data_IF_766152189379
#
_entry.id   IF_766152189379
#
_cell.length_a   1.000
_cell.length_b   1.000
_cell.length_c   1.000
_cell.angle_alpha   90.00
_cell.angle_beta   90.00
_cell.angle_gamma   90.00
#
_symmetry.space_group_name_H-M   'P 1'
#
loop_
_entity.id
_entity.type
_entity.pdbx_description
1 polymer ?
#
# COMPACT_ATOMS: atom_id res chain seq x y z
N UNK A 1 -19.21 -11.89 2.55
CA UNK A 1 -20.17 -11.66 3.76
C UNK A 1 -21.23 -12.84 3.17
N UNK A 2 -21.48 -13.65 1.99
CA UNK A 2 -22.31 -14.86 2.09
C UNK A 2 -22.07 -15.63 2.93
N UNK A 3 -20.69 -16.07 3.25
CA UNK A 3 -20.34 -17.47 4.06
C UNK A 3 -20.34 -17.14 5.19
N UNK A 4 -20.67 -15.93 5.63
CA UNK A 4 -20.01 -15.66 7.21
C UNK A 4 -21.97 -15.59 7.82
N UNK A 5 -22.69 -15.09 6.44
CA UNK A 5 -24.51 -15.18 6.73
C UNK A 5 -24.42 -16.43 6.77
N UNK A 6 -23.91 -17.42 6.16
CA UNK A 6 -24.53 -18.42 5.85
C UNK A 6 -24.26 -19.79 7.40
N UNK A 7 -22.83 -19.49 7.86
CA UNK A 7 -22.28 -19.84 8.69
C UNK A 7 -23.17 -19.34 10.19
N UNK A 8 -23.69 -18.27 10.05
CA UNK A 8 -24.34 -18.11 11.33
C UNK A 8 -25.66 -18.54 11.11
N UNK A 9 -26.54 -18.64 10.09
CA UNK A 9 -27.88 -19.19 9.85
C UNK A 9 -27.65 -21.31 10.08
N UNK A 10 -26.58 -21.48 10.03
CA UNK A 10 -26.43 -22.60 10.29
C UNK A 10 -26.20 -22.95 11.76
N UNK A 11 -25.49 -22.46 12.52
CA UNK A 11 -25.33 -21.76 14.11
C UNK A 11 -26.91 -22.52 14.61
N UNK A 12 -27.65 -21.47 14.22
CA UNK A 12 -28.86 -21.25 15.19
C UNK A 12 -30.03 -22.68 15.20
N UNK A 13 -29.07 -24.00 14.60
CA UNK A 13 -30.05 -24.85 14.59
C UNK A 13 -29.84 -25.95 15.99
N UNK A 14 -28.54 -25.44 16.28
CA UNK A 14 -28.31 -26.46 17.39
C UNK A 14 -28.46 -25.18 18.72
N UNK A 15 -28.34 -26.18 20.15
CA UNK A 15 -28.12 -25.50 21.27
C UNK A 15 -26.67 -24.71 21.40
N UNK A 16 -25.82 -24.98 20.70
CA UNK A 16 -24.00 -24.91 21.08
C UNK A 16 -23.95 -23.78 19.87
N UNK A 17 -25.26 -23.42 18.73
CA UNK A 17 -24.71 -21.94 18.04
C UNK A 17 -24.96 -21.01 18.75
N UNK A 18 -25.69 -20.61 19.88
CA UNK A 18 -25.61 -19.66 20.46
C UNK A 18 -24.75 -19.71 21.83
N UNK A 19 -24.72 -18.56 22.45
CA UNK A 19 -24.33 -19.00 23.78
C UNK A 19 -25.32 -18.37 25.03
N UNK A 20 -26.53 -17.91 24.64
CA UNK A 20 -27.80 -17.71 25.45
C UNK A 20 -28.31 -18.69 26.03
N UNK A 21 -28.59 -19.84 24.72
CA UNK A 21 -29.45 -20.81 24.72
C UNK A 21 -29.01 -22.23 25.94
N UNK A 22 -27.26 -21.94 26.04
CA UNK A 22 -26.63 -22.70 26.66
C UNK A 22 -27.08 -22.13 28.34
N UNK A 23 -26.98 -20.73 28.33
CA UNK A 23 -26.91 -20.82 29.85
C UNK A 23 -28.36 -20.72 30.27
N UNK A 24 -29.45 -20.31 29.31
CA UNK A 24 -30.83 -20.93 30.00
C UNK A 24 -30.74 -22.52 30.15
N UNK A 25 -30.44 -23.33 29.24
CA UNK A 25 -30.50 -24.81 29.35
C UNK A 25 -29.90 -25.30 31.09
N UNK A 26 -28.54 -24.20 31.23
CA UNK A 26 -28.06 -24.80 32.64
C UNK A 26 -28.25 -24.05 33.71
N UNK A 27 -29.21 -23.01 33.90
CA UNK A 27 -30.21 -22.58 34.56
C UNK A 27 -31.29 -23.59 34.93
N UNK A 28 -31.85 -23.74 33.64
CA UNK A 28 -33.03 -24.87 34.05
C UNK A 28 -32.64 -25.70 35.01
N UNK A 29 -31.53 -26.67 34.11
CA UNK A 29 -31.16 -27.88 34.65
C UNK A 29 -30.90 -27.48 36.64
N UNK A 30 -30.43 -26.08 36.85
CA UNK A 30 -30.50 -25.93 38.68
C UNK A 30 -31.34 -26.01 39.43
N UNK A 31 -32.67 -25.51 38.63
CA UNK A 31 -34.51 -25.60 38.78
C UNK A 31 -34.64 -26.92 39.13
N UNK A 32 -33.74 -27.90 38.69
CA UNK A 32 -34.61 -29.12 38.67
C UNK A 32 -35.57 -29.60 37.35
N UNK A 33 -35.63 -28.20 36.58
CA UNK A 33 -36.50 -28.16 35.41
C UNK A 33 -35.58 -29.03 34.06
N UNK A 34 -37.20 -29.59 33.20
CA UNK A 34 -36.40 -29.92 31.79
C UNK A 34 -35.89 -29.26 31.50
N UNK A 35 -34.12 -29.06 31.32
CA UNK A 35 -33.34 -28.29 30.62
C UNK A 35 -34.05 -28.44 28.90
N UNK A 36 -33.25 -27.84 28.06
CA UNK A 36 -33.08 -28.28 25.99
C UNK A 36 -32.20 -29.17 26.24
N UNK A 37 -32.63 -30.11 25.14
CA UNK A 37 -31.95 -31.17 24.56
C UNK A 37 -31.27 -30.19 23.08
N UNK A 38 -30.07 -30.68 22.60
CA UNK A 38 -29.23 -30.47 21.64
C UNK A 38 -29.92 -29.88 20.44
N UNK A 39 -30.85 -30.72 19.60
CA UNK A 39 -31.59 -30.38 19.05
C UNK A 39 -33.37 -29.53 19.10
N UNK A 40 -33.26 -29.00 20.05
CA UNK A 40 -34.68 -28.88 20.47
C UNK A 40 -35.11 -27.40 19.86
N UNK A 41 -34.02 -26.49 18.77
CA UNK A 41 -34.04 -25.62 18.30
C UNK A 41 -34.18 -25.81 16.87
N UNK A 42 -33.92 -27.06 16.60
CA UNK A 42 -33.69 -27.33 15.01
C UNK A 42 -34.92 -27.11 13.95
N UNK A 43 -36.01 -27.52 14.62
CA UNK A 43 -37.26 -26.96 13.61
C UNK A 43 -37.52 -25.71 13.55
N UNK A 44 -36.97 -24.72 14.15
CA UNK A 44 -36.64 -23.29 14.21
C UNK A 44 -36.10 -22.91 13.53
N UNK A 45 -34.54 -23.13 14.22
CA UNK A 45 -33.60 -23.15 13.46
C UNK A 45 -33.30 -23.55 11.46
N UNK A 46 -33.94 -24.58 11.47
CA UNK A 46 -34.26 -24.93 9.69
C UNK A 46 -35.11 -23.86 9.43
N UNK A 47 -36.08 -23.34 9.96
CA UNK A 47 -37.46 -22.50 9.34
C UNK A 47 -36.38 -21.37 8.70
N UNK A 48 -35.49 -20.58 9.81
CA UNK A 48 -34.63 -19.18 9.75
C UNK A 48 -33.89 -19.64 8.77
N UNK A 49 -33.03 -20.49 8.38
CA UNK A 49 -31.81 -20.72 7.67
C UNK A 49 -32.21 -21.13 6.26
N UNK A 50 -33.47 -21.75 6.20
CA UNK A 50 -34.02 -21.34 4.80
C UNK A 50 -34.45 -20.50 3.81
N UNK A 51 -35.58 -19.65 5.42
CA UNK A 51 -36.02 -18.36 4.84
C UNK A 51 -34.61 -17.48 4.59
N UNK A 52 -33.95 -17.25 5.11
CA UNK A 52 -32.40 -16.19 5.24
C UNK A 52 -31.69 -16.92 4.23
N UNK A 53 -31.37 -18.71 3.67
CA UNK A 53 -30.61 -18.45 2.31
C UNK A 53 -31.42 -18.29 0.95
N UNK A 54 -33.18 -18.29 1.16
CA UNK A 54 -33.83 -17.75 0.05
C UNK A 54 -33.28 -16.62 -0.03
N UNK A 55 -33.60 -16.19 0.86
CA UNK A 55 -33.62 -14.30 1.29
C UNK A 55 -32.17 -14.04 0.48
N UNK A 56 -31.04 -14.33 0.45
CA UNK A 56 -29.58 -14.32 0.03
C UNK A 56 -29.70 -14.44 -1.44
N UNK A 57 -30.23 -15.51 -1.62
CA UNK A 57 -29.92 -15.88 -3.14
C UNK A 57 -30.76 -15.04 -4.28
N UNK A 58 -32.23 -14.84 -3.60
CA UNK A 58 -32.96 -14.14 -4.21
C UNK A 58 -32.92 -12.48 -4.15
N UNK A 59 -32.95 -11.89 -3.17
CA UNK A 59 -32.50 -10.22 -2.81
C UNK A 59 -31.51 -10.05 -1.94
N UNK A 60 -30.64 -10.94 -1.38
CA UNK A 60 -29.23 -10.84 -1.44
C UNK A 60 -27.92 -10.59 -1.85
N UNK A 61 -28.29 -11.19 -3.29
CA UNK A 61 -27.43 -11.21 -4.18
C UNK A 61 -27.68 -9.49 -5.30
N UNK A 62 -28.84 -9.01 -4.94
CA UNK A 62 -29.18 -7.20 -5.83
C UNK A 62 -28.52 -6.35 -4.77
N UNK A 63 -29.10 -6.61 -3.16
CA UNK A 63 -28.40 -5.89 -2.61
C UNK A 63 -26.75 -5.53 -1.99
N UNK A 64 -26.25 -6.60 -2.84
CA UNK A 64 -24.78 -6.65 -2.34
C UNK A 64 -24.46 -5.47 -3.30
N UNK A 65 -23.09 -4.54 -2.85
CA UNK A 65 -22.83 -3.59 -3.30
C UNK A 65 -21.87 -4.28 -4.73
N UNK A 66 -21.70 -4.03 -5.85
CA UNK A 66 -20.93 -3.86 -7.05
C UNK A 66 -19.76 -3.80 -6.71
N UNK A 67 -18.66 -4.65 -5.75
CA UNK A 67 -17.29 -3.84 -5.21
C UNK A 67 -16.76 -5.21 -5.35
N UNK A 68 -15.63 -5.17 -6.27
CA UNK A 68 -14.61 -5.36 -6.82
C UNK A 68 -13.70 -6.30 -5.51
N UNK A 69 -14.40 -7.42 -4.90
CA UNK A 69 -13.62 -8.01 -4.16
C UNK A 69 -12.07 -8.55 -4.03
N UNK A 70 -11.90 -8.61 -5.06
CA UNK A 70 -10.60 -8.19 -5.88
C UNK A 70 -10.06 -7.19 -4.94
N UNK A 71 -10.25 -5.96 -5.39
CA UNK A 71 -9.71 -4.73 -5.51
C UNK A 71 -9.19 -4.44 -3.45
N UNK A 72 -10.36 -4.74 -2.52
CA UNK A 72 -10.20 -4.88 -1.05
C UNK A 72 -9.38 -5.98 -0.57
N UNK A 73 -9.48 -7.06 -1.17
CA UNK A 73 -7.91 -7.58 -0.43
C UNK A 73 -6.87 -7.41 -0.66
N UNK A 74 -6.34 -6.82 -1.61
CA UNK A 74 -5.52 -5.82 -1.86
C UNK A 74 -5.08 -4.76 -1.42
N UNK A 75 -5.91 -3.81 -1.06
CA UNK A 75 -5.76 -2.72 -0.18
C UNK A 75 -5.17 -3.36 1.71
N UNK A 76 -5.89 -4.22 2.43
CA UNK A 76 -6.25 -4.58 3.11
C UNK A 76 -4.16 -5.03 3.76
N UNK A 77 -3.57 -6.11 2.26
CA UNK A 77 -2.23 -6.64 2.13
C UNK A 77 -1.17 -5.72 1.68
N UNK A 78 -1.88 -4.56 1.47
CA UNK A 78 -0.83 -3.88 0.65
C UNK A 78 -0.96 -2.26 2.22
N UNK A 79 -2.38 -1.81 2.84
CA UNK A 79 -1.62 -1.39 4.00
C UNK A 79 -0.77 -1.93 4.89
N UNK A 80 -0.70 -3.23 5.14
CA UNK A 80 0.03 -3.96 6.25
C UNK A 80 1.64 -3.63 5.54
N UNK A 81 1.42 -3.87 4.46
CA UNK A 81 3.19 -3.67 3.56
C UNK A 81 3.49 -2.18 3.75
N UNK A 82 2.51 -0.94 3.60
CA UNK A 82 3.17 0.22 3.12
C UNK A 82 3.41 0.70 4.94
N UNK A 83 2.83 0.08 6.18
CA UNK A 83 3.24 0.20 7.80
C UNK A 83 4.51 -0.59 7.57
N UNK A 84 4.88 -1.70 6.72
CA UNK A 84 6.38 -2.77 6.92
C UNK A 84 7.05 -1.73 6.69
N UNK A 85 7.33 -0.70 5.64
CA UNK A 85 8.20 -0.06 4.99
C UNK A 85 8.07 1.15 5.65
N UNK A 86 7.15 1.66 6.28
CA UNK A 86 6.94 3.24 7.17
C UNK A 86 6.83 4.17 6.02
N UNK A 87 5.78 3.98 4.88
CA UNK A 87 5.99 5.15 3.65
C UNK A 87 5.06 5.80 3.69
N UNK A 88 3.96 5.85 4.58
CA UNK A 88 3.12 6.92 4.92
C UNK A 88 4.14 7.94 5.77
N UNK A 89 5.24 7.55 6.42
CA UNK A 89 6.14 8.81 7.33
C UNK A 89 6.76 9.16 6.28
N UNK A 90 7.12 9.11 4.95
CA UNK A 90 8.52 8.93 4.16
C UNK A 90 8.01 10.07 2.87
N UNK A 91 7.30 9.27 2.55
CA UNK A 91 6.52 10.03 1.07
C UNK A 91 5.48 11.07 1.24
N UNK A 92 5.89 12.11 0.69
CA UNK A 92 5.20 13.22 0.77
C UNK A 92 4.99 14.67 0.03
N UNK A 93 4.12 14.84 -0.87
CA UNK A 93 4.23 15.80 -2.05
C UNK A 93 4.75 17.33 -1.26
N UNK A 94 5.21 17.93 -2.43
CA UNK A 94 5.50 19.43 -2.11
C UNK A 94 4.92 20.38 -3.22
N UNK A 95 4.49 21.22 -3.29
CA UNK A 95 4.55 22.24 -4.07
C UNK A 95 5.00 23.67 -3.63
N UNK A 96 6.03 23.43 -5.16
CA UNK A 96 6.66 24.75 -5.43
C UNK A 96 5.85 26.05 -5.68
N UNK A 97 6.10 26.72 -4.45
CA UNK A 97 5.27 28.62 -5.07
C UNK A 97 5.93 28.96 -5.85
N UNK A 98 4.83 30.04 -6.24
CA UNK A 98 5.40 31.10 -7.42
C UNK A 98 6.39 32.02 -7.02
N UNK A 99 6.85 32.45 -5.59
CA UNK A 99 8.25 33.21 -5.13
C UNK A 99 8.82 32.22 -4.05
N UNK A 100 9.04 30.74 -4.35
CA UNK A 100 10.19 29.67 -3.95
C UNK A 100 11.27 30.50 -4.60
N UNK A 101 12.18 30.80 -3.94
CA UNK A 101 13.89 30.78 -4.32
C UNK A 101 14.49 29.16 -5.34
N UNK A 102 14.02 28.21 -5.53
CA UNK A 102 13.87 27.07 -6.07
C UNK A 102 13.39 26.78 -7.60
N UNK A 103 13.10 28.27 -8.20
CA UNK A 103 11.87 28.32 -9.07
C UNK A 103 13.34 28.25 -10.17
N UNK A 104 13.41 27.86 -11.47
CA UNK A 104 14.32 28.03 -12.16
C UNK A 104 15.61 27.39 -11.92
N UNK A 105 15.59 26.71 -10.50
CA UNK A 105 16.62 26.08 -10.09
C UNK A 105 17.10 24.41 -10.55
N UNK A 106 17.62 23.67 -10.89
CA UNK A 106 18.06 22.28 -11.31
C UNK A 106 17.77 21.52 -10.19
N UNK A 107 17.33 20.21 -9.81
CA UNK A 107 17.35 19.63 -8.54
C UNK A 107 18.72 19.54 -8.04
N UNK A 108 19.93 19.53 -8.95
CA UNK A 108 21.51 19.34 -8.43
C UNK A 108 21.91 20.30 -7.81
N UNK A 109 20.84 21.74 -8.13
CA UNK A 109 21.21 23.18 -7.52
C UNK A 109 20.44 23.40 -6.51
N UNK A 110 19.21 22.85 -6.52
CA UNK A 110 18.44 22.78 -5.33
C UNK A 110 18.99 22.13 -4.29
N UNK A 111 20.05 21.36 -4.18
CA UNK A 111 20.07 20.59 -2.88
C UNK A 111 19.38 19.69 -2.25
N UNK A 112 18.27 19.47 -2.83
CA UNK A 112 17.59 18.84 -2.09
C UNK A 112 17.86 17.27 -1.48
N UNK A 113 18.71 16.44 -2.21
CA UNK A 113 19.38 15.39 -2.24
C UNK A 113 20.36 15.97 -0.74
N UNK A 114 21.23 16.18 -1.57
CA UNK A 114 22.55 16.58 -0.41
C UNK A 114 22.74 17.28 0.46
N UNK A 115 21.34 18.18 0.72
CA UNK A 115 21.32 19.22 2.10
C UNK A 115 20.10 18.05 2.92
N UNK A 116 19.25 17.74 2.26
CA UNK A 116 18.01 17.20 3.14
C UNK A 116 17.77 15.58 3.65
N UNK A 117 18.65 14.99 2.32
CA UNK A 117 18.38 13.51 2.30
C UNK A 117 17.20 13.08 1.55
N UNK A 118 16.89 14.22 0.27
CA UNK A 118 15.76 13.91 -0.21
C UNK A 118 15.30 13.44 -1.49
N UNK A 119 14.66 12.31 -1.84
CA UNK A 119 14.64 11.97 -2.98
C UNK A 119 13.27 12.24 -3.65
N UNK A 120 13.83 13.12 -4.92
CA UNK A 120 12.79 13.38 -5.81
C UNK A 120 12.27 12.44 -6.74
N UNK A 121 11.09 11.55 -6.22
CA UNK A 121 10.54 10.43 -7.08
C UNK A 121 9.86 10.86 -8.25
N UNK A 122 9.03 12.05 -8.38
CA UNK A 122 8.68 12.99 -9.43
C UNK A 122 8.20 13.68 -9.62
N UNK A 123 8.45 14.93 -10.47
CA UNK A 123 7.66 16.30 -11.00
C UNK A 123 6.82 15.99 -11.32
N UNK A 124 5.65 16.75 -11.06
CA UNK A 124 3.99 17.09 -11.67
C UNK A 124 3.80 18.05 -12.04
N UNK A 125 4.22 18.58 -13.36
CA UNK A 125 3.15 19.63 -13.89
C UNK A 125 2.20 20.04 -14.61
N UNK A 126 0.88 20.56 -14.55
CA UNK A 126 0.11 20.36 -15.04
C UNK A 126 -0.49 18.95 -15.04
N UNK A 127 -1.15 19.08 -16.19
CA UNK A 127 -1.40 16.91 -16.38
C UNK A 127 -0.10 16.30 -16.75
N UNK A 128 1.33 16.56 -16.63
CA UNK A 128 1.98 16.10 -17.03
C UNK A 128 3.26 15.24 -16.16
N UNK A 129 3.28 14.41 -15.76
CA UNK A 129 4.16 13.21 -14.67
C UNK A 129 5.80 13.27 -15.22
N UNK A 130 6.58 13.67 -14.89
CA UNK A 130 8.01 13.46 -14.86
C UNK A 130 9.06 12.96 -14.11
N UNK A 131 8.32 10.77 -14.53
CA UNK A 131 9.14 10.34 -13.31
C UNK A 131 10.40 10.45 -13.16
N UNK A 132 11.12 9.66 -12.03
CA UNK A 132 12.40 9.42 -12.15
C UNK A 132 13.76 10.82 -12.17
N UNK A 133 12.89 12.23 -12.15
CA UNK A 133 13.79 13.10 -12.67
C UNK A 133 15.09 13.55 -11.92
N UNK A 134 15.79 13.45 -13.11
CA UNK A 134 17.71 13.64 -13.56
C UNK A 134 17.99 15.17 -12.48
N UNK A 135 19.47 15.07 -12.08
CA UNK A 135 20.00 16.30 -11.59
C UNK A 135 20.18 18.02 -12.51
N UNK A 136 19.80 17.30 -13.86
CA UNK A 136 19.52 18.77 -14.69
C UNK A 136 18.34 18.86 -14.63
N UNK A 137 17.04 18.52 -14.17
CA UNK A 137 15.66 19.01 -14.24
C UNK A 137 15.33 19.82 -13.52
N UNK A 138 14.90 20.97 -14.48
CA UNK A 138 14.29 22.53 -13.78
C UNK A 138 13.41 22.60 -12.78
N UNK A 139 12.97 23.19 -12.22
CA UNK A 139 12.21 23.19 -11.25
C UNK A 139 11.58 24.36 -11.69
N UNK A 140 10.03 24.65 -11.54
CA UNK A 140 9.57 25.46 -12.04
C UNK A 140 8.22 26.08 -11.28
N UNK A 141 7.76 27.27 -10.82
CA UNK A 141 6.67 27.55 -9.78
C UNK A 141 5.01 26.90 -10.55
N UNK A 142 4.51 26.43 -9.22
CA UNK A 142 3.62 25.56 -9.55
C UNK A 142 3.87 23.63 -9.86
N UNK A 143 4.93 23.54 -9.74
CA UNK A 143 5.69 22.02 -9.86
C UNK A 143 5.00 21.51 -8.55
N UNK A 144 4.60 20.18 -8.66
CA UNK A 144 4.13 19.45 -7.18
C UNK A 144 5.55 18.11 -7.46
N UNK A 145 5.78 18.15 -6.33
CA UNK A 145 7.26 16.92 -6.26
C UNK A 145 6.73 15.78 -5.34
N UNK A 146 6.70 14.68 -5.89
CA UNK A 146 6.84 13.64 -4.84
C UNK A 146 7.80 13.02 -4.46
N UNK A 147 8.13 13.10 -3.24
CA UNK A 147 9.54 13.40 -2.41
C UNK A 147 9.34 11.95 -1.21
N UNK A 148 10.73 11.58 -1.38
CA UNK A 148 11.04 10.39 -0.27
C UNK A 148 12.07 11.07 0.72
N UNK A 149 11.87 11.07 1.67
CA UNK A 149 12.39 11.32 2.59
C UNK A 149 12.19 11.84 4.38
N UNK A 150 12.63 11.96 5.34
CA UNK A 150 11.96 12.39 6.82
C UNK A 150 11.14 14.08 6.29
N UNK A 151 10.51 14.42 7.00
CA UNK A 151 9.89 15.77 6.63
C UNK A 151 10.68 16.81 8.01
N UNK A 152 10.77 15.86 9.31
CA UNK A 152 11.50 16.41 10.26
C UNK A 152 13.00 17.53 9.71
N UNK A 153 13.35 17.06 8.53
CA UNK A 153 14.96 17.38 7.79
C UNK A 153 14.33 19.17 7.37
N UNK A 154 12.64 19.08 6.70
CA UNK A 154 12.31 20.75 6.37
C UNK A 154 12.42 21.50 7.46
N UNK A 155 11.93 21.07 9.01
CA UNK A 155 12.26 22.25 10.11
C UNK A 155 13.02 22.98 9.95
N UNK A 156 14.36 22.56 9.76
CA UNK A 156 15.64 22.99 10.13
C UNK A 156 16.39 23.60 9.04
N UNK A 157 15.48 23.79 7.77
CA UNK A 157 16.34 24.68 6.43
C UNK A 157 14.87 26.12 6.44
N UNK A 158 15.55 27.24 6.91
CA UNK A 158 14.76 28.51 7.08
C UNK A 158 14.17 28.79 5.65
N UNK A 159 15.39 29.02 4.69
CA UNK A 159 15.35 29.02 2.96
C UNK A 159 14.46 28.11 2.67
N UNK A 160 13.66 27.43 3.59
CA UNK A 160 12.16 25.94 2.66
C UNK A 160 11.04 26.23 3.14
N UNK A 161 10.88 26.78 4.20
CA UNK A 161 9.72 27.41 4.89
C UNK A 161 8.46 28.02 3.79
N UNK A 162 8.77 28.00 2.67
CA UNK A 162 8.08 28.60 1.63
C UNK A 162 7.21 27.26 0.49
N UNK A 163 7.70 26.24 1.12
CA UNK A 163 6.94 24.78 0.28
C UNK A 163 5.77 24.44 1.08
N UNK A 164 4.97 24.93 0.58
CA UNK A 164 3.98 24.39 1.21
C UNK A 164 3.50 22.54 0.89
N UNK A 165 3.64 22.18 2.21
CA UNK A 165 3.70 20.57 2.26
C UNK A 165 2.13 19.88 2.05
N UNK A 166 1.72 19.20 1.58
CA UNK A 166 0.94 19.33 1.14
C UNK A 166 -0.04 17.66 2.32
N UNK A 167 -0.34 18.05 3.96
CA UNK A 167 -0.33 17.45 5.10
C UNK A 167 -1.13 15.98 3.99
N UNK A 168 -0.92 15.21 4.85
CA UNK A 168 -1.08 13.65 3.56
C UNK A 168 0.24 13.03 3.10
N UNK A 169 0.45 12.25 3.31
CA UNK A 169 1.72 11.42 3.11
C UNK A 169 0.45 10.47 1.63
N UNK A 170 1.50 10.33 0.69
CA UNK A 170 0.98 9.73 -0.69
C UNK A 170 -0.67 9.91 -0.60
N UNK A 171 -1.71 10.84 -0.77
CA UNK A 171 -2.96 10.70 -0.64
C UNK A 171 -3.23 9.71 -2.29
N UNK A 172 -3.22 7.97 -1.95
CA UNK A 172 -3.50 7.19 -2.38
C UNK A 172 -4.76 7.71 -3.93
N UNK A 173 -5.47 8.17 -2.91
CA UNK A 173 -6.97 8.38 -3.46
C UNK A 173 -7.13 9.77 -3.42
N UNK A 174 -6.23 10.48 -3.55
CA UNK A 174 -6.30 12.10 -4.12
C UNK A 174 -5.94 12.33 -5.35
N UNK A 175 -7.07 13.07 -5.64
CA UNK A 175 -7.45 13.32 -7.17
C UNK A 175 -5.89 13.80 -8.30
N UNK A 176 -4.52 13.93 -7.71
CA UNK A 176 -3.38 14.18 -8.21
C UNK A 176 -2.31 12.82 -8.26
N UNK A 177 -2.73 11.92 -7.59
CA UNK A 177 -1.67 10.66 -6.74
C UNK A 177 -1.81 9.72 -8.34
N UNK A 178 -2.19 9.89 -9.22
CA UNK A 178 -2.92 8.37 -9.55
C UNK A 178 -1.38 7.59 -10.78
N UNK A 179 -0.59 8.29 -10.99
CA UNK A 179 0.31 8.01 -11.94
C UNK A 179 1.27 6.87 -11.00
N UNK A 180 1.44 7.57 -10.01
CA UNK A 180 2.83 6.51 -9.14
C UNK A 180 1.70 5.47 -8.32
N UNK A 181 2.70 4.42 -8.48
CA UNK A 181 2.15 2.78 -8.22
C UNK A 181 3.55 2.33 -7.14
N UNK A 182 3.35 1.68 -6.56
CA UNK A 182 4.70 1.25 -5.92
C UNK A 182 4.44 -0.31 -6.01
N UNK A 183 5.77 -1.06 -6.29
CA UNK A 183 5.68 -2.19 -6.17
C UNK A 183 6.61 -3.46 -5.42
N UNK A 184 6.94 -3.97 -5.36
CA UNK A 184 8.16 -5.01 -4.62
C UNK A 184 8.21 -6.12 -5.84
N UNK A 185 9.97 -6.21 -6.03
CA UNK A 185 11.02 -6.63 -6.87
C UNK A 185 11.82 -7.94 -6.14
N UNK A 186 11.47 -8.78 -6.85
CA UNK A 186 13.02 -10.30 -5.82
C UNK A 186 14.05 -9.77 -7.06
N UNK A 187 15.15 -9.62 -6.88
CA UNK A 187 16.59 -10.22 -7.62
C UNK A 187 16.72 -12.03 -7.33
N UNK A 188 16.59 -12.77 -8.57
CA UNK A 188 17.19 -13.80 -8.31
C UNK A 188 18.18 -13.85 -8.57
N UNK A 189 18.92 -14.82 -7.99
CA UNK A 189 20.24 -15.74 -7.83
C UNK A 189 21.21 -15.36 -9.54
N UNK A 190 20.09 -15.73 -10.54
CA UNK A 190 20.97 -15.59 -11.99
C UNK A 190 20.81 -14.44 -12.36
N UNK A 191 20.64 -12.90 -11.38
CA UNK A 191 20.49 -11.58 -12.21
C UNK A 191 21.98 -11.59 -12.53
N UNK A 192 21.95 -10.76 -13.55
CA UNK A 192 23.00 -9.88 -13.92
C UNK A 192 23.18 -8.72 -12.99
N UNK A 193 22.54 -8.31 -12.29
CA UNK A 193 22.34 -7.11 -11.02
C UNK A 193 23.56 -7.53 -10.13
N UNK A 194 23.08 -8.84 -9.52
CA UNK A 194 24.30 -9.30 -8.39
C UNK A 194 25.48 -8.50 -8.46
N UNK A 195 25.89 -7.62 -6.97
CA UNK A 195 27.13 -7.72 -6.65
C UNK A 195 27.08 -5.68 -7.65
N UNK A 196 26.06 -5.33 -7.94
CA UNK A 196 26.56 -4.09 -8.90
C UNK A 196 25.50 -2.93 -7.89
N UNK A 197 25.84 -1.66 -7.91
CA UNK A 197 24.73 -0.98 -7.35
C UNK A 197 23.82 -0.01 -7.95
N UNK A 198 22.79 0.28 -7.39
CA UNK A 198 21.75 1.02 -8.16
C UNK A 198 22.75 2.42 -9.03
N UNK A 199 23.39 3.24 -8.41
CA UNK A 199 23.99 4.04 -9.69
C UNK A 199 24.82 3.12 -10.38
N UNK A 200 25.53 1.71 -10.70
CA UNK A 200 26.36 1.81 -11.61
C UNK A 200 25.69 1.17 -12.44
N UNK A 201 24.10 0.62 -12.04
CA UNK A 201 23.06 0.16 -13.12
C UNK A 201 22.60 1.47 -13.72
N UNK A 202 22.32 2.66 -13.70
CA UNK A 202 21.95 3.47 -14.05
C UNK A 202 20.04 3.33 -13.25
N UNK A 203 20.03 2.41 -12.54
CA UNK A 203 18.54 2.16 -12.64
C UNK A 203 17.18 2.89 -12.59
N UNK A 204 17.35 4.41 -12.13
CA UNK A 204 16.58 4.94 -12.53
C UNK A 204 16.36 5.76 -13.31
N UNK A 205 17.80 6.04 -14.44
CA UNK A 205 17.20 6.32 -15.89
C UNK A 205 16.78 4.89 -16.66
N UNK A 206 17.84 4.18 -16.25
CA UNK A 206 17.31 2.82 -17.15
C UNK A 206 15.78 2.24 -16.95
N UNK A 207 15.47 2.23 -15.69
CA UNK A 207 13.73 1.63 -15.59
C UNK A 207 12.74 2.67 -15.27
N UNK A 208 13.05 3.66 -15.31
CA UNK A 208 11.88 5.42 -14.47
C UNK A 208 11.40 4.86 -13.17
N UNK A 209 12.21 4.15 -12.37
CA UNK A 209 11.85 3.86 -11.60
C UNK A 209 13.14 3.76 -10.24
N UNK A 210 11.96 4.52 -8.74
CA UNK A 210 13.01 5.22 -8.07
C UNK A 210 13.43 3.75 -6.90
N UNK A 211 14.53 3.17 -6.17
CA UNK A 211 14.26 1.95 -5.37
C UNK A 211 14.18 3.08 -3.71
N UNK A 212 13.10 2.62 -3.54
CA UNK A 212 12.52 3.27 -1.76
C UNK A 212 12.91 2.51 -0.77
N UNK A 213 13.31 1.12 -1.35
CA UNK A 213 14.04 0.13 0.30
C UNK A 213 14.40 -0.94 -0.22
N UNK A 214 15.52 -1.38 0.42
CA UNK A 214 15.84 -2.96 -0.07
C UNK A 214 15.87 -3.86 1.14
N UNK A 215 15.24 -4.57 1.00
CA UNK A 215 14.84 -6.05 2.31
C UNK A 215 15.70 -7.10 2.10
N UNK A 216 16.17 -7.49 2.89
CA UNK A 216 17.65 -8.46 2.76
C UNK A 216 17.42 -9.22 4.12
N UNK A 217 16.92 -11.08 3.94
CA UNK A 217 17.01 -11.41 5.28
C UNK A 217 16.02 -11.08 6.33
N UNK A 218 15.45 -10.46 5.68
CA UNK A 218 14.13 -9.85 7.24
C UNK A 218 14.46 -8.30 7.63
N UNK A 219 15.91 -8.02 6.80
CA UNK A 219 16.12 -6.28 7.46
C UNK A 219 15.86 -5.39 6.07
N UNK A 220 15.39 -4.21 6.45
CA UNK A 220 14.97 -3.03 5.42
C UNK A 220 16.02 -1.92 5.66
N UNK A 221 16.24 -2.24 4.68
CA UNK A 221 17.48 -0.68 4.13
C UNK A 221 16.70 0.82 3.10
N UNK A 222 16.90 1.26 4.39
CA UNK A 222 16.13 2.78 3.42
C UNK A 222 16.99 3.86 3.03
N UNK A 223 18.06 3.94 2.88
CA UNK A 223 19.45 5.04 3.35
C UNK A 223 20.45 4.27 2.76
N UNK A 224 21.49 5.41 1.82
CA UNK A 224 22.45 5.05 0.96
C UNK A 224 22.29 3.74 -0.15
N UNK A 225 21.01 3.61 -0.11
CA UNK A 225 20.79 2.41 -1.22
C UNK A 225 21.21 2.71 -2.73
N UNK A 226 21.41 3.72 -3.00
CA UNK A 226 22.18 4.19 -4.47
C UNK A 226 23.86 3.21 -4.37
N UNK A 227 24.87 3.17 -3.72
CA UNK A 227 26.02 2.67 -3.23
C UNK A 227 26.17 1.15 -2.50
N UNK A 228 24.81 0.45 -1.86
CA UNK A 228 24.43 -0.58 -1.79
C UNK A 228 24.80 -1.67 -2.98
N UNK A 229 25.35 -2.42 -2.46
CA UNK A 229 25.52 -3.91 -3.97
C UNK A 229 25.12 -4.78 -3.86
N UNK A 230 23.68 -4.90 -4.70
CA UNK A 230 22.90 -5.69 -4.43
C UNK A 230 23.04 -7.28 -4.46
N UNK A 231 22.33 -7.91 -3.38
CA UNK A 231 23.01 -9.37 -2.99
C UNK A 231 21.47 -10.19 -3.63
N UNK A 232 21.82 -11.86 -4.16
CA UNK A 232 21.06 -12.66 -3.95
C UNK A 232 19.92 -12.65 -3.36
N UNK A 233 18.31 -12.68 -3.81
CA UNK A 233 17.20 -12.80 -2.76
C UNK A 233 16.85 -11.55 -2.17
N UNK A 234 17.42 -10.81 -2.57
CA UNK A 234 17.23 -8.83 -2.13
C UNK A 234 15.97 -8.58 -3.03
N UNK A 235 14.78 -8.45 -1.95
CA UNK A 235 13.51 -7.70 -2.59
C UNK A 235 13.71 -5.99 -2.61
N UNK A 236 13.42 -5.51 -3.87
CA UNK A 236 13.62 -4.19 -3.60
C UNK A 236 11.97 -3.93 -3.69
N UNK A 237 11.99 -2.73 -3.12
CA UNK A 237 10.71 -2.15 -3.29
C UNK A 237 11.36 -0.80 -4.11
N UNK A 238 10.18 -0.53 -5.23
CA UNK A 238 10.38 0.71 -6.52
C UNK A 238 8.86 1.39 -6.43
N UNK A 239 9.19 2.61 -6.91
CA UNK A 239 8.09 3.46 -6.84
C UNK A 239 8.48 4.00 -8.42
N UNK A 240 7.43 3.83 -9.14
CA UNK A 240 7.65 4.29 -10.82
C UNK A 240 6.09 4.36 -11.44
N UNK A 241 6.28 5.05 -12.69
CA UNK A 241 4.61 5.26 -12.94
C UNK A 241 4.16 3.50 -13.26
N UNK A 242 3.00 3.56 -13.53
CA UNK A 242 2.32 2.14 -13.50
C UNK A 242 3.06 1.26 -15.09
N UNK A 243 2.60 2.13 -15.97
CA UNK A 243 3.68 1.42 -17.21
C UNK A 243 4.68 1.04 -16.95
N UNK A 244 5.63 1.72 -16.47
CA UNK A 244 7.36 1.66 -16.31
C UNK A 244 7.61 0.51 -15.47
N UNK A 245 6.36 0.18 -14.26
CA UNK A 245 6.23 -0.86 -13.33
C UNK A 245 6.01 -2.25 -14.21
N UNK A 246 5.03 -2.42 -14.79
CA UNK A 246 4.62 -3.44 -15.60
C UNK A 246 5.71 -3.80 -16.53
N UNK A 247 6.56 -3.33 -17.10
CA UNK A 247 7.74 -3.97 -17.59
C UNK A 247 8.62 -4.86 -16.65
N UNK A 248 8.96 -4.32 -15.26
CA UNK A 248 9.68 -5.28 -14.50
C UNK A 248 8.93 -6.84 -14.57
N UNK A 249 7.83 -7.00 -14.94
CA UNK A 249 7.49 -8.63 -15.80
C UNK A 249 8.13 -9.42 -16.45
N UNK A 250 8.59 -8.42 -17.59
CA UNK A 250 9.61 -8.68 -18.75
C UNK A 250 10.54 -8.79 -18.74
N UNK A 251 11.76 -7.59 -17.98
CA UNK A 251 12.83 -7.37 -17.68
C UNK A 251 13.43 -8.59 -17.14
N UNK A 252 14.51 -9.68 -17.91
CA UNK A 252 15.37 -10.08 -17.38
C UNK A 252 16.41 -9.58 -16.19
N UNK A 253 16.56 -10.50 -15.46
CA UNK A 253 17.33 -10.06 -14.25
C UNK A 253 16.39 -9.81 -13.00
N UNK A 254 15.10 -9.93 -13.12
CA UNK A 254 13.86 -9.42 -12.42
C UNK A 254 12.92 -10.30 -12.20
N UNK A 255 12.60 -10.91 -11.29
CA UNK A 255 11.33 -11.74 -10.82
C UNK A 255 10.41 -11.53 -10.06
N UNK A 256 9.11 -11.94 -9.85
CA UNK A 256 8.26 -11.97 -8.89
C UNK A 256 7.71 -10.31 -8.60
N UNK A 257 7.54 -9.68 -9.55
CA UNK A 257 7.03 -8.12 -9.34
C UNK A 257 5.46 -8.29 -9.12
N UNK A 258 5.44 -7.12 -7.74
CA UNK A 258 3.93 -7.09 -7.92
C UNK A 258 3.66 -5.73 -7.14
N UNK A 259 2.55 -5.53 -6.87
CA UNK A 259 2.31 -4.46 -6.66
C UNK A 259 1.80 -4.26 -5.01
N UNK A 260 2.56 -2.83 -3.96
CA UNK A 260 2.40 -2.73 -2.77
C UNK A 260 1.03 -1.72 -2.88
#
# INVERSE_FOLDING_TARGET
MPLAYGSLLGGLTTQIGTPPNILVSDALRHEGLRSFTFFDFTPVGLTIMFAGTAFMVFIGRHLLPKRDVVKESSHEKDADRETQYDLQERLFNIRIPQDSMLVNKTLAQSRMGSALGWNVISITRKDRTLMAPGPSNTLRAGDQLTVEGRIENLKELKNWQQLIIEEGGIDIEGPYSTDIKIGEILLPGNSQFVGKTLNSIGFRGRFGANVLAIRRKGNIKRTNLQDEPLELGDMLLIAGHHKDLEEFERIAGFDQFRYV
#
